data_IF_942681582181
#
_entry.id   IF_942681582181
#
_cell.length_a   1.000
_cell.length_b   1.000
_cell.length_c   1.000
_cell.angle_alpha   90.00
_cell.angle_beta   90.00
_cell.angle_gamma   90.00
#
_symmetry.space_group_name_H-M   'P 1'
#
loop_
_entity.id
_entity.type
_entity.pdbx_description
1 polymer ?
#
# COMPACT_ATOMS: atom_id res chain seq x y z
N UNK A 1 -12.08 -38.66 -19.24
CA UNK A 1 -11.43 -37.36 -19.60
C UNK A 1 -12.11 -35.91 -19.11
N UNK A 2 -12.36 -36.54 -17.41
CA UNK A 2 -12.24 -35.56 -16.18
C UNK A 2 -10.78 -34.86 -15.67
N UNK A 3 -9.72 -35.98 -15.51
CA UNK A 3 -8.88 -36.18 -14.94
C UNK A 3 -7.69 -34.94 -15.60
N UNK A 4 -7.61 -35.41 -16.65
CA UNK A 4 -6.84 -33.64 -17.17
C UNK A 4 -7.42 -32.59 -17.37
N UNK A 5 -8.72 -32.52 -17.40
CA UNK A 5 -9.10 -30.89 -16.92
C UNK A 5 -8.75 -29.99 -15.43
N UNK A 6 -9.28 -31.02 -14.48
CA UNK A 6 -8.81 -30.52 -13.09
C UNK A 6 -7.10 -30.50 -13.09
N UNK A 7 -6.11 -31.46 -13.82
CA UNK A 7 -4.88 -30.76 -13.67
C UNK A 7 -4.42 -29.52 -14.96
N UNK A 8 -5.01 -29.51 -15.70
CA UNK A 8 -4.94 -28.51 -15.86
C UNK A 8 -5.27 -26.94 -15.53
N UNK A 9 -6.51 -27.11 -14.66
CA UNK A 9 -7.11 -25.66 -13.99
C UNK A 9 -5.96 -25.95 -12.48
N UNK A 10 -5.56 -27.23 -11.95
CA UNK A 10 -4.69 -27.00 -11.14
C UNK A 10 -3.19 -26.11 -11.44
N UNK A 11 -2.44 -26.93 -12.98
CA UNK A 11 -1.29 -26.14 -13.19
C UNK A 11 -1.39 -24.69 -13.06
N UNK A 12 -2.61 -24.38 -13.96
CA UNK A 12 -2.40 -22.63 -14.05
C UNK A 12 -2.89 -22.07 -12.46
N UNK A 13 -3.39 -22.40 -11.62
CA UNK A 13 -3.45 -21.80 -10.35
C UNK A 13 -2.19 -22.07 -9.35
N UNK A 14 -1.23 -23.13 -9.64
CA UNK A 14 0.19 -23.44 -8.91
C UNK A 14 1.19 -22.05 -10.12
N UNK A 15 0.76 -21.72 -11.67
CA UNK A 15 1.44 -20.88 -11.99
C UNK A 15 0.81 -19.08 -11.52
N UNK A 16 -0.23 -18.92 -10.82
CA UNK A 16 -0.41 -17.69 -10.66
C UNK A 16 0.16 -17.07 -9.15
N UNK A 17 0.29 -18.63 -8.01
CA UNK A 17 0.91 -17.93 -7.32
C UNK A 17 2.62 -18.31 -7.04
N UNK A 18 2.62 -17.89 -8.06
CA UNK A 18 4.44 -17.97 -8.96
C UNK A 18 3.92 -16.08 -9.33
N UNK A 19 3.24 -15.37 -8.78
CA UNK A 19 3.35 -13.51 -9.11
C UNK A 19 4.29 -13.45 -8.30
N UNK A 20 5.55 -13.28 -8.98
CA UNK A 20 6.66 -13.07 -9.04
C UNK A 20 6.97 -11.84 -7.68
N UNK A 21 7.63 -12.30 -6.91
CA UNK A 21 9.20 -11.69 -6.02
C UNK A 21 9.56 -10.53 -6.77
N UNK A 22 10.34 -10.64 -8.24
CA UNK A 22 10.83 -9.67 -8.49
C UNK A 22 9.90 -9.19 -9.29
N UNK A 23 8.72 -9.08 -10.10
CA UNK A 23 7.93 -8.11 -10.05
C UNK A 23 7.40 -6.85 -9.19
N UNK A 24 7.34 -7.94 -7.48
CA UNK A 24 7.05 -6.77 -6.52
C UNK A 24 8.39 -5.93 -5.87
N UNK A 25 9.32 -6.49 -6.45
CA UNK A 25 10.58 -5.30 -6.45
C UNK A 25 11.06 -4.19 -7.11
N UNK A 26 10.69 -4.59 -8.40
CA UNK A 26 10.47 -3.47 -9.51
C UNK A 26 9.70 -2.68 -9.46
N UNK A 27 8.26 -3.05 -8.53
CA UNK A 27 7.06 -2.01 -8.59
C UNK A 27 7.69 -1.34 -7.69
N UNK A 28 8.11 -1.75 -6.52
CA UNK A 28 8.47 -0.52 -5.42
C UNK A 28 10.05 0.25 -5.68
N UNK A 29 10.70 0.09 -6.43
CA UNK A 29 11.64 0.48 -6.87
C UNK A 29 11.60 2.05 -7.96
N UNK A 30 10.41 1.53 -8.85
CA UNK A 30 9.49 2.55 -9.40
C UNK A 30 9.18 3.71 -8.89
N UNK A 31 8.16 3.05 -7.51
CA UNK A 31 7.67 3.65 -6.63
C UNK A 31 8.74 4.78 -5.42
N UNK A 32 9.51 4.19 -5.16
CA UNK A 32 10.59 5.18 -4.57
C UNK A 32 11.72 5.97 -5.55
N UNK A 33 11.60 5.66 -6.58
CA UNK A 33 11.98 6.82 -7.40
C UNK A 33 11.31 7.98 -8.02
N UNK A 34 10.14 7.99 -7.55
CA UNK A 34 9.27 9.03 -7.50
C UNK A 34 9.32 9.78 -6.54
N UNK A 35 9.09 9.09 -5.20
CA UNK A 35 8.90 9.88 -3.98
C UNK A 35 10.68 10.34 -3.80
N UNK A 36 11.67 9.80 -4.77
CA UNK A 36 12.86 10.40 -3.81
C UNK A 36 12.52 11.92 -5.53
N UNK A 37 11.88 12.41 -6.38
CA UNK A 37 11.81 13.14 -7.54
C UNK A 37 11.25 14.27 -7.11
N UNK A 38 10.19 13.53 -5.98
CA UNK A 38 8.75 14.79 -5.12
C UNK A 38 9.75 15.13 -4.41
N UNK A 39 10.12 14.04 -3.11
CA UNK A 39 10.75 14.97 -1.54
C UNK A 39 11.73 14.97 -1.73
N UNK A 40 12.73 14.49 -2.11
CA UNK A 40 13.95 14.60 -2.15
C UNK A 40 14.69 16.12 -2.36
N UNK A 41 14.14 16.75 -3.15
CA UNK A 41 14.43 18.21 -3.12
C UNK A 41 14.40 18.89 -1.85
N UNK A 42 13.02 18.57 -1.13
CA UNK A 42 12.85 19.32 -0.16
C UNK A 42 13.66 18.45 1.30
N UNK A 43 14.07 17.33 1.51
CA UNK A 43 15.33 16.78 2.49
C UNK A 43 16.24 17.35 1.83
N UNK A 44 17.02 17.69 0.69
CA UNK A 44 18.04 18.73 0.29
C UNK A 44 18.29 20.22 1.11
N UNK A 45 17.27 20.50 1.09
CA UNK A 45 17.46 21.73 1.61
C UNK A 45 16.89 21.65 2.67
N UNK A 46 16.55 21.02 3.55
CA UNK A 46 16.72 20.66 5.14
C UNK A 46 18.16 20.10 5.57
N UNK A 47 18.75 19.98 4.56
CA UNK A 47 20.56 19.68 4.80
C UNK A 47 20.80 18.27 5.13
N UNK A 48 20.01 17.31 4.58
CA UNK A 48 20.23 16.15 4.55
C UNK A 48 21.41 15.85 3.45
N UNK A 49 21.87 14.84 3.89
CA UNK A 49 23.07 14.34 2.63
C UNK A 49 22.62 13.53 1.76
N UNK A 50 22.53 13.85 0.78
CA UNK A 50 21.85 12.99 -0.35
C UNK A 50 22.06 11.40 -0.52
N UNK A 51 21.29 10.30 -0.59
CA UNK A 51 21.60 8.87 -0.77
C UNK A 51 22.25 8.91 0.99
N UNK A 52 21.95 9.52 1.83
CA UNK A 52 22.59 9.02 3.25
C UNK A 52 21.07 8.27 4.12
N UNK A 53 21.21 7.53 4.69
CA UNK A 53 20.08 7.12 5.76
C UNK A 53 19.42 8.40 6.55
N UNK A 54 19.93 9.36 7.26
CA UNK A 54 18.65 10.24 7.51
C UNK A 54 17.90 11.07 6.18
N UNK A 55 18.37 11.19 5.13
CA UNK A 55 17.97 11.58 3.85
C UNK A 55 17.17 10.78 3.33
N UNK A 56 17.03 9.29 3.31
CA UNK A 56 15.92 8.98 3.30
C UNK A 56 15.08 8.61 3.76
N UNK A 57 14.93 8.24 5.66
CA UNK A 57 14.46 8.52 6.39
C UNK A 57 13.39 9.78 6.36
N UNK A 58 13.63 10.92 5.76
CA UNK A 58 13.31 12.46 6.04
C UNK A 58 12.18 12.17 4.04
N UNK A 59 12.50 11.54 3.30
CA UNK A 59 11.77 11.10 2.24
C UNK A 59 10.52 10.46 2.70
N UNK A 60 11.00 8.88 3.19
CA UNK A 60 10.07 8.67 3.84
C UNK A 60 8.45 9.01 4.75
N UNK A 61 9.15 10.35 5.56
CA UNK A 61 7.99 10.41 6.52
C UNK A 61 7.41 11.67 6.11
N UNK A 62 7.76 12.32 4.41
CA UNK A 62 7.43 13.41 3.80
C UNK A 62 6.23 12.51 3.11
N UNK A 63 6.72 11.46 2.59
CA UNK A 63 5.19 10.59 2.04
C UNK A 63 4.30 10.05 2.73
N UNK A 64 4.87 9.39 3.37
CA UNK A 64 3.83 9.03 4.63
C UNK A 64 2.86 10.15 5.10
N UNK A 65 3.45 11.42 5.89
CA UNK A 65 2.66 12.94 5.72
C UNK A 65 1.49 13.17 4.99
N UNK A 66 2.00 13.15 3.58
CA UNK A 66 0.84 13.35 2.62
C UNK A 66 -0.13 12.32 1.97
N UNK A 67 0.33 10.94 2.02
CA UNK A 67 -0.54 10.28 2.40
C UNK A 67 -2.03 9.99 3.48
N UNK A 68 -1.16 10.35 4.11
CA UNK A 68 -2.28 10.68 5.67
C UNK A 68 -3.18 12.23 5.26
N UNK A 69 -2.35 12.99 5.00
CA UNK A 69 -3.52 14.34 4.49
C UNK A 69 -4.30 13.74 3.39
N UNK A 70 -3.61 13.16 2.25
CA UNK A 70 -4.95 12.75 1.24
C UNK A 70 -6.14 11.54 1.50
N UNK A 71 -5.69 10.69 2.65
CA UNK A 71 -7.09 10.18 3.20
C UNK A 71 -7.77 10.72 3.85
N UNK A 72 -6.99 11.73 4.78
CA UNK A 72 -7.57 12.52 5.95
C UNK A 72 -9.00 13.83 5.14
N UNK A 73 -8.32 13.88 3.77
CA UNK A 73 -8.70 15.16 2.86
C UNK A 73 -9.66 14.22 1.63
N UNK A 74 -10.20 13.34 2.14
CA UNK A 74 -10.59 12.59 0.82
C UNK A 74 -12.75 12.97 1.13
N UNK A 75 -13.52 13.15 -0.08
CA UNK A 75 -14.78 13.63 0.47
C UNK A 75 -14.98 11.76 1.13
N UNK A 76 -15.62 11.58 1.78
CA UNK A 76 -15.62 10.59 2.69
C UNK A 76 -17.36 10.13 1.71
N UNK A 77 -17.21 9.38 0.64
CA UNK A 77 -18.30 8.50 0.27
C UNK A 77 -18.32 7.39 0.92
N UNK A 78 -17.93 7.09 2.13
CA UNK A 78 -17.95 5.77 2.64
C UNK A 78 -18.68 6.57 3.96
N UNK A 79 -18.38 7.30 4.67
CA UNK A 79 -18.77 8.00 5.81
C UNK A 79 -20.05 8.65 6.11
N UNK A 80 -21.32 8.56 4.94
CA UNK A 80 -22.91 9.24 4.95
C UNK A 80 -23.55 7.54 5.63
N UNK A 81 -23.37 6.44 5.76
CA UNK A 81 -24.43 5.61 6.27
C UNK A 81 -23.51 3.73 7.28
N UNK A 82 -23.32 4.88 8.29
CA UNK A 82 -22.30 3.86 9.51
C UNK A 82 -22.45 5.12 10.98
N UNK A 83 -21.81 5.91 10.73
CA UNK A 83 -21.69 6.82 12.29
C UNK A 83 -22.98 6.90 13.07
N UNK A 84 -24.46 6.59 12.67
CA UNK A 84 -25.30 7.04 13.29
C UNK A 84 -26.13 6.09 13.89
N UNK A 85 -26.18 4.47 13.25
CA UNK A 85 -26.65 3.01 13.71
C UNK A 85 -25.55 2.56 14.76
N UNK A 86 -24.14 2.73 14.99
CA UNK A 86 -23.74 1.97 15.81
C UNK A 86 -24.00 2.72 17.52
N UNK A 87 -24.79 2.79 17.80
CA UNK A 87 -25.98 2.98 19.14
C UNK A 87 -26.81 2.48 19.35
N UNK A 88 -26.47 1.14 19.23
CA UNK A 88 -27.83 -0.32 19.30
C UNK A 88 -27.07 -1.88 18.64
N UNK A 89 -26.88 -2.23 19.39
CA UNK A 89 -27.40 -3.61 18.99
C UNK A 89 -26.69 -4.38 17.61
N UNK A 90 -25.86 -5.15 17.91
CA UNK A 90 -25.45 -6.23 17.24
C UNK A 90 -24.32 -7.13 17.48
N UNK A 91 -24.68 -8.31 18.34
CA UNK A 91 -24.09 -9.51 18.51
C UNK A 91 -22.31 -10.43 18.08
N UNK A 92 -21.67 -9.30 17.68
CA UNK A 92 -20.56 -10.05 16.78
C UNK A 92 -19.47 -8.95 17.36
N UNK A 93 -19.21 -8.92 19.00
CA UNK A 93 -17.79 -8.59 19.72
C UNK A 93 -16.97 -9.48 19.64
N UNK A 94 -16.01 -9.05 19.56
CA UNK A 94 -14.45 -9.72 19.04
C UNK A 94 -14.00 -10.62 20.28
N UNK A 95 -13.98 -12.38 19.82
CA UNK A 95 -13.40 -13.16 20.22
C UNK A 95 -12.33 -13.57 19.27
N UNK A 96 -11.22 -12.70 19.56
CA UNK A 96 -9.44 -12.93 19.50
C UNK A 96 -9.21 -12.23 20.51
#
# INVERSE_FOLDING_TARGET
>A
MQISKCLVLAATLALAACTTPQQRAERLQAEMAELIAIYGPACDRLGYAQNSDPWRECVLQLSTRDELRQIGSGPSYYGGIGSRRWRGGGYWGPYW
#
